data_IF_925650272553
#
_entry.id   IF_925650272553
#
_cell.length_a   1.000
_cell.length_b   1.000
_cell.length_c   1.000
_cell.angle_alpha   90.00
_cell.angle_beta   90.00
_cell.angle_gamma   90.00
#
_symmetry.space_group_name_H-M   'P 1'
#
loop_
_entity.id
_entity.type
_entity.pdbx_description
1 polymer ?
#
# COMPACT_ATOMS: atom_id res chain seq x y z
N UNK A 1 12.12 23.39 3.30
CA UNK A 1 11.88 22.20 2.35
C UNK A 1 12.99 20.95 3.55
N UNK A 2 11.96 19.77 3.43
CA UNK A 2 12.80 18.28 3.87
C UNK A 2 13.74 18.38 3.13
N UNK A 3 15.28 18.45 3.76
CA UNK A 3 16.38 17.82 3.17
C UNK A 3 16.19 16.30 2.92
N UNK A 4 16.71 16.26 1.51
CA UNK A 4 16.71 14.23 1.37
C UNK A 4 17.72 13.98 1.18
N UNK A 5 18.16 12.77 2.09
CA UNK A 5 19.57 11.93 2.05
C UNK A 5 19.95 10.96 0.89
N UNK A 6 19.20 11.00 0.46
CA UNK A 6 19.41 10.03 -1.16
C UNK A 6 17.73 10.02 -2.40
N UNK A 7 18.27 10.43 -3.61
CA UNK A 7 17.62 10.03 -5.04
C UNK A 7 17.98 8.92 -5.84
N UNK A 8 16.84 8.39 -6.71
CA UNK A 8 17.01 7.86 -7.67
C UNK A 8 15.97 8.13 -8.32
N UNK A 9 16.47 7.93 -10.06
CA UNK A 9 15.52 7.98 -10.86
C UNK A 9 15.88 6.43 -11.55
N UNK A 10 14.46 5.81 -12.04
CA UNK A 10 14.42 4.34 -12.45
C UNK A 10 15.23 4.42 -14.05
N UNK A 11 15.56 3.07 -14.64
CA UNK A 11 16.49 3.56 -16.08
C UNK A 11 15.71 3.58 -16.96
N UNK A 12 14.54 3.71 -17.36
CA UNK A 12 13.93 4.01 -18.27
C UNK A 12 13.50 6.04 -18.09
N UNK A 13 13.44 6.44 -17.07
CA UNK A 13 12.83 7.73 -16.42
C UNK A 13 11.69 7.94 -15.95
N UNK A 14 11.26 6.47 -16.03
CA UNK A 14 9.56 6.78 -15.67
C UNK A 14 9.28 7.00 -14.17
N UNK A 15 10.04 6.65 -13.38
CA UNK A 15 9.62 6.15 -12.00
C UNK A 15 11.32 7.09 -10.92
N UNK A 16 10.60 8.20 -9.94
CA UNK A 16 11.51 8.49 -9.05
C UNK A 16 11.43 8.32 -7.68
N UNK A 17 12.66 8.31 -7.07
CA UNK A 17 12.31 7.51 -5.49
C UNK A 17 13.32 8.80 -4.56
N UNK A 18 12.60 9.21 -3.68
CA UNK A 18 13.29 10.02 -2.36
C UNK A 18 12.99 9.77 -1.35
N UNK A 19 14.17 9.48 -0.75
CA UNK A 19 14.54 9.56 0.89
C UNK A 19 14.69 10.29 1.58
N UNK A 20 13.70 10.44 2.62
CA UNK A 20 13.38 11.75 3.20
C UNK A 20 12.57 11.66 4.35
N UNK A 21 12.49 12.46 5.44
CA UNK A 21 11.27 12.67 6.68
C UNK A 21 9.72 12.57 6.27
N UNK A 22 9.20 11.79 6.21
CA UNK A 22 7.69 11.72 6.09
C UNK A 22 6.63 12.75 7.06
N UNK A 23 6.66 13.89 6.55
CA UNK A 23 6.23 15.49 7.32
C UNK A 23 4.87 15.77 7.20
N UNK A 24 3.54 14.48 6.31
CA UNK A 24 2.95 15.00 6.36
C UNK A 24 1.90 14.80 7.46
N UNK A 25 2.49 14.23 9.05
CA UNK A 25 1.82 14.38 10.02
C UNK A 25 2.84 14.97 10.63
N UNK A 26 3.35 15.94 10.84
CA UNK A 26 4.42 16.47 11.11
C UNK A 26 3.89 17.86 11.93
N UNK A 27 3.61 18.30 13.33
CA UNK A 27 3.35 19.27 14.35
C UNK A 27 4.11 20.21 14.05
N UNK A 28 3.96 21.60 14.83
CA UNK A 28 4.97 22.75 15.35
C UNK A 28 6.09 22.14 15.83
N UNK A 29 6.01 21.05 16.58
CA UNK A 29 6.97 20.57 17.89
C UNK A 29 8.33 20.00 17.39
N UNK A 30 9.28 20.90 17.47
CA UNK A 30 10.39 20.43 16.48
C UNK A 30 11.27 19.25 16.96
N UNK A 31 10.82 18.70 18.25
CA UNK A 31 11.35 17.53 18.60
C UNK A 31 10.69 16.37 18.42
N UNK A 32 9.45 16.42 17.67
CA UNK A 32 9.06 15.35 17.21
C UNK A 32 9.85 14.85 16.66
N UNK A 33 9.61 13.17 16.53
CA UNK A 33 10.43 11.61 16.03
C UNK A 33 9.29 11.97 14.66
N UNK A 34 9.50 11.82 13.53
CA UNK A 34 9.11 11.63 12.27
C UNK A 34 9.82 10.43 11.57
N UNK A 35 8.96 9.25 10.75
CA UNK A 35 9.02 8.55 10.25
C UNK A 35 9.68 8.91 8.79
N UNK A 36 10.59 8.32 8.98
CA UNK A 36 11.43 7.95 7.15
C UNK A 36 11.05 7.08 6.02
N UNK A 37 10.83 7.98 5.23
CA UNK A 37 9.84 7.18 3.64
C UNK A 37 10.67 7.72 2.60
N UNK A 38 10.59 6.02 1.67
CA UNK A 38 11.20 6.43 0.29
C UNK A 38 9.91 6.50 -0.55
N UNK A 39 9.67 7.87 -1.00
CA UNK A 39 8.63 8.49 -1.98
C UNK A 39 8.80 7.91 -3.18
N UNK A 40 8.17 7.06 -3.32
CA UNK A 40 8.37 6.82 -5.40
C UNK A 40 6.65 7.62 -5.92
N UNK A 41 7.41 7.71 -6.74
CA UNK A 41 6.78 8.67 -7.90
C UNK A 41 6.55 8.14 -9.37
N UNK A 42 5.49 7.82 -9.76
CA UNK A 42 5.23 7.11 -11.07
C UNK A 42 4.01 7.47 -11.79
N UNK A 43 4.00 8.09 -12.95
CA UNK A 43 2.57 8.96 -13.75
C UNK A 43 1.74 9.76 -12.71
N UNK A 44 2.23 10.68 -12.48
CA UNK A 44 1.48 11.41 -11.68
C UNK A 44 1.12 11.37 -10.07
N UNK A 45 1.52 9.62 -9.47
CA UNK A 45 0.97 8.83 -8.60
C UNK A 45 2.27 8.94 -7.61
N UNK A 46 1.66 8.66 -6.20
CA UNK A 46 3.37 8.28 -5.42
C UNK A 46 2.71 7.61 -4.48
N UNK A 47 3.73 6.72 -3.69
CA UNK A 47 3.49 6.19 -2.66
C UNK A 47 4.51 6.25 -2.01
N UNK A 48 4.60 5.77 -0.39
CA UNK A 48 5.39 6.25 0.41
C UNK A 48 6.12 4.65 1.26
N UNK A 49 6.84 4.60 1.13
CA UNK A 49 7.55 3.20 1.46
C UNK A 49 8.04 3.49 2.98
N UNK A 50 7.54 3.22 4.18
CA UNK A 50 8.17 3.38 5.34
C UNK A 50 8.84 2.24 5.57
N UNK A 51 10.38 2.64 6.39
CA UNK A 51 11.35 2.13 6.77
C UNK A 51 11.87 1.55 8.16
N UNK A 52 10.78 1.79 8.73
CA UNK A 52 10.77 1.65 10.25
C UNK A 52 11.45 2.36 11.11
N UNK A 53 11.75 3.24 10.52
CA UNK A 53 13.11 4.17 11.36
C UNK A 53 12.32 5.17 12.01
N UNK A 54 12.59 6.18 13.01
CA UNK A 54 12.22 7.52 13.10
C UNK A 54 13.08 8.61 13.59
N UNK A 55 13.28 9.78 13.23
CA UNK A 55 14.20 10.57 13.57
C UNK A 55 13.35 12.33 14.04
N UNK A 56 14.31 12.78 14.66
CA UNK A 56 13.96 14.57 14.65
C UNK A 56 14.53 15.14 13.16
N UNK A 57 13.66 16.76 13.07
CA UNK A 57 14.35 17.22 12.09
C UNK A 57 16.14 17.85 12.02
N UNK A 58 16.37 17.12 13.53
CA UNK A 58 17.87 18.02 13.77
C UNK A 58 18.80 16.58 13.56
N UNK A 59 18.50 15.66 13.99
CA UNK A 59 18.99 14.31 14.10
C UNK A 59 19.08 13.98 12.42
N UNK A 60 18.18 14.22 11.76
CA UNK A 60 18.13 13.72 10.20
C UNK A 60 19.02 14.83 9.06
N UNK A 61 18.91 16.43 10.03
CA UNK A 61 19.86 16.60 9.24
C UNK A 61 21.16 16.84 8.95
N UNK A 62 21.93 16.28 10.41
CA UNK A 62 22.87 15.55 11.19
C UNK A 62 23.03 14.74 10.27
N UNK A 63 22.37 13.65 9.66
CA UNK A 63 22.60 12.30 9.27
C UNK A 63 22.88 12.58 7.83
N UNK A 64 21.85 13.75 6.86
CA UNK A 64 22.30 13.98 6.14
C UNK A 64 23.76 14.96 5.38
N UNK A 65 24.08 15.20 6.97
CA UNK A 65 25.35 16.28 6.80
C UNK A 65 26.56 15.51 6.63
N UNK A 66 26.55 14.12 7.70
CA UNK A 66 27.57 13.22 8.19
C UNK A 66 28.42 13.01 6.86
N UNK A 67 29.73 13.27 6.87
CA UNK A 67 30.80 12.82 5.60
C UNK A 67 31.32 11.65 5.56
N UNK A 68 31.28 10.76 4.57
CA UNK A 68 31.81 9.72 4.27
C UNK A 68 32.70 8.52 5.01
N UNK A 69 33.49 9.58 5.57
CA UNK A 69 35.09 8.84 6.62
C UNK A 69 34.53 8.78 7.78
N UNK A 70 33.40 8.96 8.37
CA UNK A 70 33.27 9.19 10.01
C UNK A 70 33.35 8.15 10.02
N UNK A 71 34.03 7.64 11.25
CA UNK A 71 34.14 6.61 11.79
C UNK A 71 31.97 6.16 13.12
N UNK A 72 31.55 7.21 12.69
CA UNK A 72 30.54 7.96 13.71
C UNK A 72 29.31 6.52 13.76
N UNK A 73 28.31 6.18 14.30
CA UNK A 73 27.24 5.63 14.17
C UNK A 73 26.10 6.17 13.06
N UNK A 74 26.62 7.26 13.02
CA UNK A 74 25.58 8.31 11.95
C UNK A 74 26.11 8.06 10.63
N UNK A 75 27.26 7.46 10.47
CA UNK A 75 27.89 7.06 8.61
C UNK A 75 27.26 5.69 8.96
N UNK A 76 27.55 4.77 9.45
CA UNK A 76 27.07 3.67 9.02
C UNK A 76 25.55 3.78 9.12
N UNK A 77 24.88 4.33 9.76
CA UNK A 77 23.01 4.38 9.25
C UNK A 77 22.95 5.49 8.08
N UNK A 78 23.71 6.29 7.68
CA UNK A 78 23.64 6.32 6.08
C UNK A 78 23.54 5.87 5.71
N UNK A 79 25.16 4.74 5.59
CA UNK A 79 24.90 3.86 4.72
C UNK A 79 24.23 2.66 4.56
N UNK A 80 23.79 2.32 5.49
CA UNK A 80 22.39 1.42 5.20
C UNK A 80 21.03 2.29 4.51
N UNK A 81 20.77 3.16 5.00
CA UNK A 81 19.96 3.94 4.25
C UNK A 81 20.09 4.06 2.92
N UNK A 82 21.13 4.58 2.34
CA UNK A 82 21.95 4.22 0.96
C UNK A 82 21.39 3.04 0.20
N UNK A 83 21.98 2.24 0.88
CA UNK A 83 22.23 1.06 0.33
C UNK A 83 20.25 0.31 0.69
N UNK A 84 19.64 0.66 1.15
CA UNK A 84 18.70 0.29 0.89
C UNK A 84 17.41 1.14 -0.51
N UNK A 85 18.20 2.65 -0.67
CA UNK A 85 17.59 3.10 -1.55
C UNK A 85 18.24 2.48 -2.92
N UNK A 86 19.34 1.87 -3.00
CA UNK A 86 19.79 1.11 -3.75
C UNK A 86 18.92 -0.09 -4.28
N UNK A 87 18.54 -1.08 -2.79
CA UNK A 87 17.69 -1.99 -3.56
C UNK A 87 15.95 -2.04 -4.05
N UNK A 88 16.08 -0.68 -3.41
CA UNK A 88 14.43 -0.73 -3.82
C UNK A 88 14.45 0.20 -5.58
N UNK A 89 15.86 0.64 -5.87
CA UNK A 89 15.85 1.45 -7.44
C UNK A 89 16.26 0.06 -8.44
N UNK A 90 16.90 -0.93 -7.94
CA UNK A 90 16.98 -2.02 -8.37
C UNK A 90 15.75 -2.74 -8.66
N UNK A 91 14.75 -3.17 -7.83
CA UNK A 91 13.73 -3.84 -7.79
C UNK A 91 12.98 -3.32 -8.62
N UNK A 92 12.67 -1.71 -8.55
CA UNK A 92 12.42 -0.89 -9.60
C UNK A 92 12.05 -1.41 -11.19
N UNK A 93 13.69 -1.29 -11.15
CA UNK A 93 14.32 -1.77 -12.65
C UNK A 93 14.10 -2.90 -13.19
N UNK A 94 13.84 -4.24 -12.05
CA UNK A 94 13.90 -5.33 -12.41
C UNK A 94 12.56 -5.27 -13.04
N UNK A 95 11.37 -4.98 -12.27
CA UNK A 95 9.81 -4.92 -12.64
C UNK A 95 9.51 -4.44 -13.63
N UNK A 96 10.37 -3.00 -14.18
CA UNK A 96 10.04 -2.14 -15.36
C UNK A 96 10.84 -3.07 -16.57
N UNK A 97 11.79 -3.97 -16.20
CA UNK A 97 12.44 -4.63 -17.41
C UNK A 97 11.51 -5.91 -17.78
N UNK A 98 10.33 -6.05 -16.61
CA UNK A 98 9.79 -7.21 -16.78
C UNK A 98 8.37 -6.83 -17.24
N UNK A 99 8.13 -5.84 -17.41
CA UNK A 99 6.86 -4.96 -17.90
C UNK A 99 5.85 -4.71 -16.38
N UNK A 100 6.00 -5.58 -15.63
CA UNK A 100 5.13 -5.84 -14.36
C UNK A 100 5.08 -4.82 -13.49
N UNK A 101 5.84 -3.31 -13.65
CA UNK A 101 6.46 -2.84 -12.65
C UNK A 101 4.40 -1.64 -12.56
N UNK A 102 3.91 -2.04 -11.45
CA UNK A 102 3.36 -0.64 -10.50
C UNK A 102 3.40 -0.40 -9.36
N UNK A 103 2.77 0.54 -8.77
CA UNK A 103 3.64 1.06 -7.61
C UNK A 103 3.12 0.43 -6.18
N UNK A 104 2.15 -0.46 -6.37
CA UNK A 104 1.03 -1.34 -5.83
C UNK A 104 1.87 -2.88 -5.76
N UNK A 105 1.89 -3.05 -6.72
CA UNK A 105 3.28 -4.38 -6.47
C UNK A 105 4.73 -4.05 -6.21
N UNK A 106 5.33 -2.72 -6.10
CA UNK A 106 6.22 -2.50 -5.76
C UNK A 106 6.17 -2.24 -4.24
N UNK A 107 4.65 -1.99 -3.74
CA UNK A 107 4.77 -1.45 -2.45
C UNK A 107 4.63 -3.22 -1.48
N UNK A 108 3.72 -3.85 -2.66
CA UNK A 108 3.73 -5.28 -1.96
C UNK A 108 5.24 -5.78 -1.68
N UNK A 109 6.12 -5.89 -2.82
CA UNK A 109 7.06 -6.15 -3.05
C UNK A 109 8.36 -6.09 -1.67
N UNK A 110 8.19 -4.71 -1.61
CA UNK A 110 8.88 -3.97 -0.57
C UNK A 110 8.29 -4.25 0.95
N UNK A 111 7.00 -4.61 1.18
CA UNK A 111 6.66 -5.11 2.64
C UNK A 111 7.32 -6.51 2.93
N UNK A 112 7.10 -7.09 1.58
CA UNK A 112 7.03 -8.56 2.08
C UNK A 112 6.21 -9.22 2.04
N UNK A 113 5.10 -8.73 2.05
CA UNK A 113 3.47 -9.17 1.76
C UNK A 113 2.72 -8.42 2.35
N UNK A 114 1.58 -7.70 1.74
CA UNK A 114 0.14 -7.65 2.95
C UNK A 114 0.60 -8.90 3.56
N UNK A 115 0.52 -8.67 4.92
CA UNK A 115 0.59 -9.50 6.11
C UNK A 115 0.61 -11.08 5.93
N UNK A 116 1.47 -12.10 5.90
CA UNK A 116 1.00 -13.16 5.45
C UNK A 116 0.05 -13.74 4.95
N UNK A 117 -0.90 -13.73 4.32
CA UNK A 117 -2.10 -14.75 4.41
C UNK A 117 -2.85 -13.71 3.89
N UNK A 118 -3.34 -12.44 4.23
CA UNK A 118 -3.95 -11.48 4.34
C UNK A 118 -4.28 -10.92 2.90
N UNK A 119 -5.83 -11.52 2.71
CA UNK A 119 -6.32 -11.53 0.76
C UNK A 119 -8.09 -11.00 1.23
N UNK A 120 -8.14 -10.15 0.34
CA UNK A 120 -10.15 -9.58 0.65
C UNK A 120 -10.65 -10.76 1.00
N UNK A 121 -10.25 -11.87 1.13
CA UNK A 121 -11.52 -12.70 1.61
C UNK A 121 -10.83 -13.10 3.38
N UNK A 122 -10.07 -13.04 3.68
CA UNK A 122 -9.69 -13.36 5.19
C UNK A 122 -10.32 -11.85 5.84
N UNK A 123 -9.98 -10.50 5.44
CA UNK A 123 -10.51 -9.68 5.97
C UNK A 123 -12.04 -9.31 5.53
N UNK A 124 -12.65 -9.77 4.79
CA UNK A 124 -14.49 -10.16 4.88
C UNK A 124 -14.75 -11.34 5.83
N UNK A 125 -14.00 -12.18 5.85
CA UNK A 125 -14.60 -13.43 7.05
C UNK A 125 -14.13 -12.77 7.90
N UNK A 126 -13.04 -12.00 8.72
CA UNK A 126 -13.01 -11.23 9.92
C UNK A 126 -14.28 -10.04 10.34
N UNK A 127 -14.50 -9.52 8.87
CA UNK A 127 -15.57 -8.82 9.13
C UNK A 127 -16.97 -9.02 9.42
N UNK A 128 -17.17 -10.53 8.64
CA UNK A 128 -17.78 -11.06 9.00
C UNK A 128 -18.22 -11.76 10.59
N UNK A 129 -16.68 -12.15 11.14
CA UNK A 129 -17.06 -12.35 12.28
C UNK A 129 -17.19 -11.81 13.65
N UNK A 130 -16.88 -10.75 13.52
CA UNK A 130 -17.01 -9.34 14.34
C UNK A 130 -18.70 -8.61 14.16
N UNK A 131 -19.01 -8.87 13.06
CA UNK A 131 -20.59 -8.39 13.00
C UNK A 131 -21.31 -9.38 12.89
N UNK A 132 -21.02 -10.90 13.57
CA UNK A 132 -22.45 -12.15 13.91
C UNK A 132 -22.19 -11.54 15.33
N UNK A 133 -20.84 -11.30 16.35
CA UNK A 133 -21.50 -10.32 17.37
C UNK A 133 -22.64 -9.36 17.72
N UNK A 134 -22.34 -8.31 17.00
CA UNK A 134 -23.13 -7.08 16.86
C UNK A 134 -24.48 -7.01 15.93
N UNK A 135 -24.54 -8.09 14.82
CA UNK A 135 -25.41 -7.71 13.68
C UNK A 135 -25.89 -9.30 13.20
N UNK A 136 -26.09 -10.14 13.57
CA UNK A 136 -26.66 -11.28 12.37
C UNK A 136 -27.40 -11.70 11.69
N UNK A 137 -28.32 -10.09 11.49
CA UNK A 137 -28.61 -10.16 9.68
C UNK A 137 -27.35 -9.79 8.83
N UNK A 138 -26.39 -8.76 9.48
CA UNK A 138 -25.48 -7.88 8.81
C UNK A 138 -24.49 -9.03 8.12
N UNK A 139 -24.34 -9.54 9.01
CA UNK A 139 -23.40 -11.10 8.84
C UNK A 139 -23.72 -12.18 7.88
N UNK A 140 -24.88 -12.52 7.74
CA UNK A 140 -25.54 -13.33 7.04
C UNK A 140 -25.40 -12.53 5.60
N UNK A 141 -25.78 -11.48 5.29
CA UNK A 141 -25.97 -10.79 4.36
C UNK A 141 -24.68 -10.65 3.78
N UNK A 142 -23.23 -10.06 4.68
CA UNK A 142 -22.67 -10.43 3.89
C UNK A 142 -21.65 -12.18 3.21
N UNK A 143 -21.91 -13.06 3.87
CA UNK A 143 -21.55 -14.18 3.75
C UNK A 143 -22.15 -15.15 2.34
N UNK A 144 -23.54 -13.94 2.18
CA UNK A 144 -24.07 -14.42 1.25
C UNK A 144 -23.49 -13.76 -0.23
N UNK A 145 -23.05 -12.88 -0.08
CA UNK A 145 -22.38 -11.52 -0.52
C UNK A 145 -20.93 -12.33 -0.86
N UNK A 146 -20.24 -12.56 -0.01
CA UNK A 146 -19.27 -12.96 -0.18
C UNK A 146 -19.03 -14.53 -1.12
N UNK A 147 -19.68 -15.55 -0.93
CA UNK A 147 -20.08 -17.06 -1.62
C UNK A 147 -20.25 -16.17 -3.24
N UNK A 148 -21.32 -15.20 -3.29
CA UNK A 148 -21.50 -15.02 -4.48
C UNK A 148 -20.34 -14.09 -4.84
N UNK A 149 -19.58 -13.84 -4.20
CA UNK A 149 -18.24 -13.18 -5.52
C UNK A 149 -17.38 -13.92 -5.43
N UNK A 150 -17.08 -14.83 -4.67
CA UNK A 150 -16.34 -16.14 -4.74
C UNK A 150 -16.26 -16.71 -5.71
N UNK A 151 -17.98 -16.88 -6.09
CA UNK A 151 -18.40 -17.41 -7.26
C UNK A 151 -18.18 -17.03 -8.95
N UNK A 152 -18.54 -15.39 -8.64
CA UNK A 152 -18.33 -14.43 -9.90
C UNK A 152 -17.23 -14.25 -10.07
N UNK A 153 -15.77 -13.73 -9.75
CA UNK A 153 -14.77 -13.32 -9.40
C UNK A 153 -13.66 -14.30 -9.29
N UNK A 154 -13.94 -15.52 -8.62
CA UNK A 154 -13.18 -16.45 -8.31
C UNK A 154 -12.33 -16.11 -7.00
N UNK A 155 -11.33 -17.40 -6.41
CA UNK A 155 -11.01 -17.86 -5.16
C UNK A 155 -9.57 -16.65 -4.90
N UNK A 156 -9.07 -16.16 -6.36
CA UNK A 156 -7.51 -15.56 -6.38
C UNK A 156 -7.79 -14.23 -6.53
N UNK A 157 -8.18 -13.01 -6.07
CA UNK A 157 -8.54 -11.55 -6.54
C UNK A 157 -7.27 -11.20 -5.61
N UNK A 158 -6.05 -10.68 -6.52
CA UNK A 158 -5.16 -9.66 -5.28
C UNK A 158 -5.93 -8.39 -4.83
N UNK A 159 -5.30 -7.49 -3.84
CA UNK A 159 -5.98 -6.33 -3.73
C UNK A 159 -5.51 -5.20 -4.64
N UNK A 160 -4.65 -5.36 -5.56
CA UNK A 160 -4.30 -4.56 -6.75
C UNK A 160 -5.12 -4.68 -7.57
N UNK A 161 -6.04 -5.33 -7.91
CA UNK A 161 -6.74 -5.99 -8.83
C UNK A 161 -8.05 -5.22 -8.67
N UNK A 162 -8.37 -4.74 -7.38
CA UNK A 162 -9.77 -4.21 -7.37
C UNK A 162 -9.62 -3.05 -7.56
N UNK A 163 -10.12 -2.45 -8.43
CA UNK A 163 -10.27 -1.07 -9.39
C UNK A 163 -11.42 -0.86 -10.09
N UNK A 164 -11.78 0.06 -10.43
CA UNK A 164 -13.25 0.60 -11.73
C UNK A 164 -13.42 -0.75 -12.33
N UNK A 165 -12.80 -0.82 -12.76
CA UNK A 165 -12.92 -2.15 -14.17
C UNK A 165 -13.24 -3.30 -13.95
N UNK A 166 -12.64 -3.69 -12.90
CA UNK A 166 -12.74 -5.07 -11.83
C UNK A 166 -14.46 -5.00 -11.57
N UNK A 167 -15.07 -3.96 -10.88
CA UNK A 167 -16.24 -3.60 -10.69
C UNK A 167 -16.91 -3.64 -11.11
N UNK A 168 -16.40 -2.96 -12.67
CA UNK A 168 -17.31 -3.15 -14.03
C UNK A 168 -17.83 -4.70 -14.46
N UNK A 169 -16.66 -5.68 -14.47
CA UNK A 169 -16.47 -6.57 -14.80
C UNK A 169 -17.80 -7.65 -13.72
N UNK A 170 -18.04 -7.45 -12.54
CA UNK A 170 -18.79 -7.95 -11.58
C UNK A 170 -19.99 -7.43 -11.95
N UNK A 171 -20.57 -6.08 -12.17
CA UNK A 171 -21.65 -6.30 -12.34
C UNK A 171 -22.25 -6.36 -13.40
N UNK A 172 -21.05 -6.44 -14.35
CA UNK A 172 -21.74 -7.38 -15.84
C UNK A 172 -22.06 -8.75 -15.47
N UNK A 173 -21.11 -9.55 -15.16
CA UNK A 173 -21.52 -10.82 -14.68
C UNK A 173 -22.93 -10.95 -13.65
N UNK A 174 -23.26 -9.86 -12.93
CA UNK A 174 -24.58 -10.31 -12.34
C UNK A 174 -25.88 -9.71 -12.87
N UNK A 175 -26.13 -9.12 -14.49
CA UNK A 175 -26.22 -8.41 -14.71
C UNK A 175 -26.45 -9.47 -16.35
N UNK A 176 -25.94 -10.09 -16.68
CA UNK A 176 -26.09 -11.42 -17.35
C UNK A 176 -26.41 -12.49 -16.73
N UNK A 177 -26.76 -12.76 -15.20
CA UNK A 177 -27.09 -13.26 -14.63
C UNK A 177 -28.90 -13.15 -14.34
N UNK A 178 -29.32 -11.89 -14.89
CA UNK A 178 -30.49 -11.31 -14.59
C UNK A 178 -30.86 -11.05 -13.31
N UNK A 179 -29.99 -10.57 -12.43
CA UNK A 179 -30.05 -9.81 -11.07
C UNK A 179 -30.77 -8.81 -11.25
N UNK A 180 -31.40 -8.15 -10.21
CA UNK A 180 -32.07 -7.50 -9.89
C UNK A 180 -31.62 -6.26 -9.55
N UNK A 181 -31.82 -4.95 -9.78
CA UNK A 181 -30.87 -3.68 -9.49
C UNK A 181 -30.38 -3.52 -8.34
N UNK A 182 -31.71 -3.56 -7.45
CA UNK A 182 -31.57 -4.22 -5.89
C UNK A 182 -31.16 -4.45 -5.11
N UNK A 183 -30.61 -6.20 -5.86
CA UNK A 183 -29.75 -6.97 -5.62
C UNK A 183 -28.62 -6.25 -5.78
N UNK A 184 -28.04 -6.29 -7.14
CA UNK A 184 -26.49 -5.48 -7.26
C UNK A 184 -26.15 -4.83 -6.54
N UNK A 185 -27.42 -3.20 -6.34
CA UNK A 185 -27.12 -2.39 -5.00
C UNK A 185 -26.44 -3.01 -4.29
N UNK A 186 -27.02 -3.78 -3.21
CA UNK A 186 -26.83 -4.46 -2.22
C UNK A 186 -26.11 -5.35 -1.97
N UNK A 187 -25.09 -6.16 -3.18
CA UNK A 187 -23.77 -6.82 -3.13
C UNK A 187 -22.69 -5.69 -3.14
N UNK A 188 -23.13 -4.54 -4.06
CA UNK A 188 -21.67 -3.41 -4.44
C UNK A 188 -21.63 -2.34 -2.87
N UNK A 189 -22.97 -2.50 -2.14
CA UNK A 189 -22.62 -1.69 -1.20
C UNK A 189 -22.07 -2.30 0.01
N UNK A 190 -22.06 -3.69 -0.56
CA UNK A 190 -21.61 -4.60 1.03
C UNK A 190 -20.42 -5.08 0.49
N UNK A 191 -19.74 -5.08 -0.52
CA UNK A 191 -18.63 -4.99 -1.08
C UNK A 191 -17.87 -3.77 -0.54
N UNK A 192 -18.39 -2.49 -0.87
CA UNK A 192 -17.38 -1.33 -0.70
C UNK A 192 -16.94 -1.09 0.84
N UNK A 193 -17.93 -1.76 1.27
CA UNK A 193 -17.26 -1.79 3.03
C UNK A 193 -16.70 -2.50 3.79
N UNK A 194 -16.17 -3.55 2.87
CA UNK A 194 -14.76 -4.56 2.53
C UNK A 194 -13.74 -3.54 2.03
N UNK A 195 -14.16 -2.98 0.87
CA UNK A 195 -12.96 -2.05 0.04
C UNK A 195 -12.57 -0.98 1.07
N UNK A 196 -13.25 -0.54 2.20
CA UNK A 196 -13.50 1.10 2.83
C UNK A 196 -12.34 0.16 4.04
N UNK A 197 -12.61 -0.66 4.63
CA UNK A 197 -11.83 -1.52 5.71
C UNK A 197 -10.53 -1.75 5.27
N UNK A 198 -10.09 -2.05 3.68
CA UNK A 198 -8.77 -2.36 3.26
C UNK A 198 -8.15 -1.14 3.00
N UNK A 199 -8.60 -0.24 2.98
CA UNK A 199 -7.68 0.96 2.55
C UNK A 199 -7.61 1.63 4.23
N UNK A 200 -8.49 1.55 4.82
CA UNK A 200 -8.56 1.77 6.50
C UNK A 200 -6.84 1.42 7.05
N UNK A 201 -6.93 -0.33 6.69
CA UNK A 201 -5.97 -0.90 6.79
C UNK A 201 -4.67 -0.89 5.98
N UNK A 202 -4.19 -0.21 5.31
CA UNK A 202 -3.58 0.17 4.15
C UNK A 202 -2.79 -1.06 3.44
N UNK A 203 -4.49 -1.55 2.90
CA UNK A 203 -4.30 -2.94 2.05
C UNK A 203 -3.94 -2.37 0.46
N UNK A 204 -5.25 -1.47 0.53
CA UNK A 204 -5.57 -1.18 -0.87
C UNK A 204 -5.05 0.31 -1.12
#
# INVERSE_FOLDING_TARGET
GSSSLAKFTSSNGSAYGTLALDTRRATDDETQSLPVAVRVAYNGKSIYLRIGKKYTKEEWMELCECERQSRNKKASERKELKALMQRIEKMINEMINDESFSLNKLQERFTGSSPEGMTIYSVWEKYIEERTETSLGTAKTNKDVLNSFKKDMGTNVAFADINRSFIMKWVKKMKDRELRDSTIGIRLRTFRAIVNTCITEGLI
#
